data_IF_453578781838
#
_entry.id   IF_453578781838
#
_cell.length_a   1.000
_cell.length_b   1.000
_cell.length_c   1.000
_cell.angle_alpha   90.00
_cell.angle_beta   90.00
_cell.angle_gamma   90.00
#
_symmetry.space_group_name_H-M   'P 1'
#
loop_
_entity.id
_entity.type
_entity.pdbx_description
1 polymer ?
#
# COMPACT_ATOMS: atom_id res chain seq x y z
N UNK A 1 9.32 11.06 2.21
CA UNK A 1 7.42 11.70 2.47
C UNK A 1 7.28 12.96 1.47
N UNK A 2 6.89 12.52 0.50
CA UNK A 2 6.31 13.63 -0.31
C UNK A 2 4.89 13.92 0.89
N UNK A 3 4.77 15.32 1.34
CA UNK A 3 3.09 15.53 1.80
C UNK A 3 2.13 15.76 0.80
N UNK A 4 1.56 14.41 0.75
CA UNK A 4 0.14 14.65 0.64
C UNK A 4 -0.80 15.30 1.64
N UNK A 5 -1.47 16.45 1.45
CA UNK A 5 -2.43 16.96 2.30
C UNK A 5 -3.38 16.25 3.12
N UNK A 6 -3.30 15.01 3.44
CA UNK A 6 -3.81 14.35 4.34
C UNK A 6 -4.87 14.65 5.04
N UNK A 7 -4.79 15.93 5.92
CA UNK A 7 -5.77 16.83 6.43
C UNK A 7 -6.79 17.55 5.47
N UNK A 8 -6.43 17.77 4.11
CA UNK A 8 -7.24 18.40 2.96
C UNK A 8 -7.93 17.66 2.71
N UNK A 9 -7.50 16.10 2.83
CA UNK A 9 -8.70 15.22 2.24
C UNK A 9 -9.35 14.58 3.00
N UNK A 10 -9.29 15.02 4.47
CA UNK A 10 -10.21 14.82 5.53
C UNK A 10 -9.41 14.32 6.46
N UNK A 11 -8.17 12.84 6.14
CA UNK A 11 -7.72 12.73 6.92
C UNK A 11 -6.95 13.09 8.18
N UNK A 12 -7.11 12.60 9.53
CA UNK A 12 -5.81 12.58 10.39
C UNK A 12 -4.46 11.85 10.64
N UNK A 13 -3.48 13.04 10.02
CA UNK A 13 -2.43 12.46 9.99
C UNK A 13 -1.95 11.45 10.98
N UNK A 14 -1.71 12.07 12.12
CA UNK A 14 -1.04 11.26 13.23
C UNK A 14 -2.03 10.05 13.33
N UNK A 15 -3.02 9.47 12.85
CA UNK A 15 -3.94 8.13 13.14
C UNK A 15 -3.27 7.88 11.71
N UNK A 16 -2.90 8.06 10.44
CA UNK A 16 -2.48 7.68 9.13
C UNK A 16 -1.09 6.91 9.81
N UNK A 17 -0.29 7.56 10.26
CA UNK A 17 1.28 7.42 10.93
C UNK A 17 1.06 6.50 11.61
N UNK A 18 -0.13 5.67 12.43
CA UNK A 18 -0.03 4.09 13.53
C UNK A 18 -0.17 3.02 11.97
N UNK A 19 -0.40 3.33 11.10
CA UNK A 19 -0.74 2.32 10.09
C UNK A 19 0.62 1.44 9.97
N UNK A 20 1.48 2.48 9.92
CA UNK A 20 2.95 1.87 9.31
C UNK A 20 3.99 0.97 10.34
N UNK A 21 4.14 1.51 11.74
CA UNK A 21 4.22 0.68 12.87
C UNK A 21 3.51 -0.73 13.41
N UNK A 22 1.79 -0.13 12.74
CA UNK A 22 1.05 -1.88 13.06
C UNK A 22 0.83 -2.48 12.08
N UNK A 23 1.30 -2.75 10.75
CA UNK A 23 1.71 -3.48 9.88
C UNK A 23 3.30 -4.03 9.97
N UNK A 24 4.13 -3.15 10.65
CA UNK A 24 5.26 -4.14 11.00
C UNK A 24 5.38 -4.55 11.95
N UNK A 25 4.81 -4.56 12.51
CA UNK A 25 4.58 -5.20 14.23
C UNK A 25 3.97 -6.27 14.44
N UNK A 26 3.03 -6.34 13.11
CA UNK A 26 1.26 -7.30 13.17
C UNK A 26 2.03 -8.12 12.61
N UNK A 27 2.58 -8.01 11.12
CA UNK A 27 2.32 -8.80 9.95
C UNK A 27 3.93 -9.35 9.51
N UNK A 28 4.99 -8.14 9.59
CA UNK A 28 6.53 -8.44 9.36
C UNK A 28 6.98 -9.18 10.31
N UNK A 29 7.05 -8.58 11.67
CA UNK A 29 7.84 -8.94 12.73
C UNK A 29 7.77 -10.33 13.01
N UNK A 30 5.97 -10.90 12.85
CA UNK A 30 5.64 -11.86 12.76
C UNK A 30 6.04 -13.24 11.96
N UNK A 31 6.78 -12.57 11.00
CA UNK A 31 6.46 -13.14 9.38
C UNK A 31 5.36 -13.69 8.79
N UNK A 32 4.19 -13.19 8.93
CA UNK A 32 2.84 -13.53 8.59
C UNK A 32 3.17 -12.86 7.11
N UNK A 33 3.50 -11.69 6.63
CA UNK A 33 3.99 -11.69 5.57
C UNK A 33 5.52 -10.98 5.25
N UNK A 34 6.08 -11.18 4.04
CA UNK A 34 7.85 -11.02 3.79
C UNK A 34 7.19 -9.19 3.56
N UNK A 35 6.32 -8.84 3.20
CA UNK A 35 6.41 -7.50 2.67
C UNK A 35 5.09 -6.88 2.68
N UNK A 36 4.39 -5.74 2.55
CA UNK A 36 3.47 -4.89 2.79
C UNK A 36 3.46 -3.78 2.04
N UNK A 37 2.67 -3.47 1.04
CA UNK A 37 2.75 -2.37 0.61
C UNK A 37 1.06 -1.60 0.48
N UNK A 38 0.79 -0.88 1.15
CA UNK A 38 -1.10 -0.31 1.17
C UNK A 38 -0.92 1.42 0.88
N UNK A 39 -1.91 1.62 -0.39
CA UNK A 39 -2.01 3.24 -0.12
C UNK A 39 -3.56 3.20 -0.17
N UNK A 40 -3.42 4.50 0.49
CA UNK A 40 -4.96 5.02 0.94
C UNK A 40 -5.32 6.55 -0.01
N UNK A 41 -6.57 6.49 -1.00
CA UNK A 41 -6.46 7.64 -1.47
C UNK A 41 -8.13 8.09 -1.79
N UNK A 42 -8.12 9.34 -1.65
CA UNK A 42 -9.80 9.99 -1.45
C UNK A 42 -9.60 11.36 -3.27
N UNK A 43 -10.67 10.97 -3.32
CA UNK A 43 -11.16 12.20 -4.49
C UNK A 43 -9.59 11.64 -5.56
N UNK A 44 -9.03 11.09 -5.68
CA UNK A 44 -8.28 10.96 -6.72
C UNK A 44 -6.94 11.61 -6.41
N UNK A 45 -6.41 11.84 -5.33
CA UNK A 45 -5.45 12.68 -4.41
C UNK A 45 -5.12 10.98 -3.44
N UNK A 46 -3.72 10.78 -3.74
CA UNK A 46 -3.17 9.95 -2.71
C UNK A 46 -2.95 10.51 -1.22
N UNK A 47 -3.67 10.00 0.16
CA UNK A 47 -3.30 10.69 1.40
C UNK A 47 -2.26 9.85 2.40
N UNK A 48 -2.23 8.54 1.93
CA UNK A 48 -0.95 7.81 2.32
C UNK A 48 -0.73 6.41 1.62
N UNK A 49 0.58 6.55 1.43
CA UNK A 49 1.27 6.01 0.94
C UNK A 49 2.66 5.18 1.41
N UNK A 50 2.70 3.70 1.71
CA UNK A 50 3.71 2.73 2.54
C UNK A 50 4.10 1.83 1.48
N UNK A 51 5.53 1.55 1.83
CA UNK A 51 5.58 0.07 1.25
C UNK A 51 7.02 -0.33 2.67
N UNK A 52 6.97 -1.48 3.07
CA UNK A 52 7.73 -2.23 4.11
C UNK A 52 8.02 -3.77 3.61
N UNK A 53 9.24 -4.51 4.24
CA UNK A 53 9.89 -5.91 4.06
C UNK A 53 10.08 -6.23 2.84
N UNK A 54 10.53 -7.21 2.25
CA UNK A 54 11.42 -7.59 1.47
C UNK A 54 10.82 -8.36 0.15
N UNK A 55 10.87 -7.98 -1.11
CA UNK A 55 9.93 -8.95 -2.14
C UNK A 55 10.18 -9.76 -2.45
N UNK A 56 11.55 -10.89 -1.62
CA UNK A 56 11.63 -12.39 -1.14
C UNK A 56 12.42 -12.66 -0.19
N UNK A 57 12.76 -13.47 0.42
CA UNK A 57 13.53 -13.93 1.30
C UNK A 57 14.95 -13.41 0.54
N UNK A 58 15.54 -12.63 1.34
CA UNK A 58 16.91 -12.37 1.56
C UNK A 58 17.18 -11.69 0.05
N UNK A 59 15.47 -11.47 -1.04
CA UNK A 59 15.74 -10.16 -1.77
C UNK A 59 15.85 -8.45 -1.49
N UNK A 60 15.60 -7.91 -2.13
CA UNK A 60 15.76 -6.25 -2.13
C UNK A 60 14.07 -5.91 -1.39
N UNK A 61 14.25 -4.93 -0.39
CA UNK A 61 13.42 -4.26 -0.29
C UNK A 61 12.49 -3.56 -1.15
N UNK A 62 11.01 -4.11 -0.71
CA UNK A 62 10.50 -3.72 -2.13
C UNK A 62 9.85 -1.77 -2.09
N UNK A 63 9.71 -1.33 -3.25
CA UNK A 63 9.43 0.45 -2.99
C UNK A 63 8.17 0.46 -4.17
N UNK A 64 8.17 1.69 -4.39
CA UNK A 64 6.47 2.15 -4.77
C UNK A 64 6.26 1.40 -6.75
N UNK A 65 7.48 1.21 -6.82
CA UNK A 65 7.16 0.34 -8.40
C UNK A 65 7.11 -1.55 -8.20
N UNK A 66 7.21 -1.05 -7.12
CA UNK A 66 7.33 -2.78 -7.31
C UNK A 66 5.82 -3.77 -7.65
N UNK A 67 6.14 -4.60 -8.79
CA UNK A 67 5.00 -5.28 -9.05
C UNK A 67 4.49 -6.66 -8.20
N UNK A 68 3.22 -6.44 -7.93
CA UNK A 68 2.92 -7.92 -7.67
C UNK A 68 1.77 -8.74 -8.58
N UNK A 69 1.76 -9.89 -8.32
CA UNK A 69 0.92 -10.88 -8.99
C UNK A 69 -0.48 -10.76 -8.32
N UNK A 70 -1.17 -9.90 -9.19
CA UNK A 70 -2.42 -9.57 -8.43
C UNK A 70 -3.80 -10.26 -8.16
N UNK A 71 -3.32 -11.80 -8.62
CA UNK A 71 -4.65 -12.52 -9.28
C UNK A 71 -5.26 -12.40 -9.65
N UNK A 72 -6.64 -12.64 -8.92
CA UNK A 72 -8.49 -12.72 -9.30
C UNK A 72 -8.47 -11.27 -9.41
N UNK A 73 -7.52 -10.13 -8.48
CA UNK A 73 -7.64 -9.36 -8.81
C UNK A 73 -7.37 -8.22 -10.37
N UNK A 74 -7.62 -8.74 -11.02
CA UNK A 74 -7.39 -8.70 -12.36
C UNK A 74 -9.18 -8.44 -13.30
N UNK A 75 -9.67 -9.41 -12.21
CA UNK A 75 -10.96 -9.48 -13.39
C UNK A 75 -11.83 -8.20 -13.55
N UNK A 76 -12.04 -6.75 -12.57
CA UNK A 76 -12.68 -5.58 -12.76
C UNK A 76 -11.69 -5.04 -13.62
N UNK A 77 -10.84 -5.04 -13.93
CA UNK A 77 -9.75 -4.45 -15.00
C UNK A 77 -10.39 -4.80 -16.50
N UNK A 78 -10.34 -6.71 -16.81
CA UNK A 78 -11.18 -7.17 -17.60
C UNK A 78 -12.68 -6.61 -18.15
N UNK A 79 -13.38 -6.23 -16.39
CA UNK A 79 -14.59 -5.91 -17.03
C UNK A 79 -15.17 -4.54 -17.15
N UNK A 80 -13.82 -3.71 -16.88
CA UNK A 80 -13.90 -2.49 -17.73
C UNK A 80 -13.80 -2.43 -19.37
N UNK A 81 -12.64 -2.99 -19.31
CA UNK A 81 -12.45 -3.77 -20.73
C UNK A 81 -13.33 -3.75 -21.55
N UNK A 82 -14.63 -5.03 -21.42
CA UNK A 82 -15.44 -5.53 -21.96
C UNK A 82 -16.67 -4.35 -21.88
N UNK A 83 -17.18 -3.43 -20.74
CA UNK A 83 -18.21 -2.26 -21.35
C UNK A 83 -17.70 -0.81 -21.26
N UNK A 84 -16.56 -0.58 -22.08
CA UNK A 84 -15.96 0.00 -22.50
C UNK A 84 -15.56 0.35 -24.31
#
# INVERSE_FOLDING_TARGET
MTSYAAEALGFDSERLARIEPYLQARYLDTGLLPNCQLLIARDGEIAHFSHQGSAREGGPAIDQSSLYRIASMTKPITSIAFMM
#
